data_IF_510872269817
#
_entry.id   IF_510872269817
#
_cell.length_a   1.000
_cell.length_b   1.000
_cell.length_c   1.000
_cell.angle_alpha   90.00
_cell.angle_beta   90.00
_cell.angle_gamma   90.00
#
_symmetry.space_group_name_H-M   'P 1'
#
loop_
_entity.id
_entity.type
_entity.pdbx_description
1 polymer ?
#
# COMPACT_ATOMS: atom_id res chain seq x y z
N UNK A 1 9.48 10.18 11.75
CA UNK A 1 9.37 7.79 11.85
C UNK A 1 8.52 7.52 10.45
N UNK A 2 9.49 6.08 9.98
CA UNK A 2 8.68 5.69 8.84
C UNK A 2 9.62 4.85 8.13
N UNK A 3 9.19 3.84 7.06
CA UNK A 3 10.12 2.88 6.89
C UNK A 3 10.18 2.70 5.29
N UNK A 4 8.95 2.27 4.19
CA UNK A 4 9.28 1.94 2.89
C UNK A 4 9.18 3.33 2.21
N UNK A 5 9.13 3.15 0.85
CA UNK A 5 9.26 4.00 -0.23
C UNK A 5 8.13 5.28 0.46
N UNK A 6 7.47 5.24 0.61
CA UNK A 6 6.29 5.93 0.62
C UNK A 6 6.76 7.04 1.47
N UNK A 7 7.29 7.26 2.86
CA UNK A 7 7.94 8.22 3.92
C UNK A 7 9.11 8.87 3.09
N UNK A 8 9.94 8.33 1.98
CA UNK A 8 10.23 9.10 1.70
C UNK A 8 10.40 10.26 1.33
N UNK A 9 9.49 11.08 0.33
CA UNK A 9 9.27 12.17 0.01
C UNK A 9 9.03 13.28 1.57
N UNK A 10 8.00 12.90 2.39
CA UNK A 10 7.90 13.24 3.82
C UNK A 10 9.01 13.87 4.13
N UNK A 11 9.97 12.67 4.48
CA UNK A 11 11.35 12.92 5.15
C UNK A 11 12.16 13.99 4.33
N UNK A 12 12.04 14.22 3.02
CA UNK A 12 12.61 15.08 1.95
C UNK A 12 11.97 16.37 2.30
N UNK A 13 10.75 16.20 2.19
CA UNK A 13 10.51 17.87 2.32
C UNK A 13 10.53 18.58 3.22
N UNK A 14 10.57 18.08 4.53
CA UNK A 14 10.76 18.22 5.89
C UNK A 14 12.56 18.81 5.67
N UNK A 15 13.28 18.23 4.91
CA UNK A 15 15.01 18.83 5.22
C UNK A 15 14.64 20.10 4.08
N UNK A 16 14.01 19.51 2.24
CA UNK A 16 14.08 20.70 1.73
C UNK A 16 13.22 22.28 2.00
N UNK A 17 11.90 22.22 3.37
CA UNK A 17 11.97 23.02 3.49
C UNK A 17 12.54 23.91 5.14
N UNK A 18 13.74 23.38 5.03
CA UNK A 18 14.42 23.81 6.44
C UNK A 18 13.77 23.45 7.76
N UNK A 19 13.35 22.30 8.29
CA UNK A 19 13.06 21.81 9.12
C UNK A 19 14.27 20.76 9.63
N UNK A 20 14.59 21.16 11.17
CA UNK A 20 15.60 20.52 11.91
C UNK A 20 15.48 19.08 12.35
N UNK A 21 15.53 18.36 11.32
CA UNK A 21 15.01 16.32 11.94
C UNK A 21 16.17 16.06 12.51
N UNK A 22 15.92 16.34 13.70
CA UNK A 22 16.77 15.84 15.09
C UNK A 22 16.79 14.22 14.67
N UNK A 23 16.49 13.31 14.30
CA UNK A 23 16.67 11.77 14.36
C UNK A 23 15.59 11.06 13.51
N UNK A 24 15.98 10.14 12.92
CA UNK A 24 14.88 9.33 12.24
C UNK A 24 14.46 8.12 13.04
N UNK A 25 13.71 7.17 12.87
CA UNK A 25 12.92 5.82 13.76
C UNK A 25 12.39 5.32 12.33
N UNK A 26 13.13 3.96 12.14
CA UNK A 26 12.13 3.19 11.07
C UNK A 26 12.60 1.72 11.73
N UNK A 27 12.08 0.75 11.03
CA UNK A 27 12.18 -0.76 11.18
C UNK A 27 13.36 -1.19 10.98
N UNK A 28 13.81 -2.58 11.43
CA UNK A 28 15.42 -3.03 11.64
C UNK A 28 15.73 -2.88 10.19
N UNK A 29 17.00 -3.29 9.61
CA UNK A 29 17.24 -4.29 8.81
C UNK A 29 16.50 -5.26 8.30
N UNK A 30 15.87 -6.37 7.54
CA UNK A 30 15.52 -7.06 7.66
C UNK A 30 16.41 -7.79 5.72
N UNK A 31 15.94 -9.12 5.64
CA UNK A 31 16.85 -10.22 4.69
C UNK A 31 16.00 -9.76 3.09
N UNK A 32 16.25 -9.39 2.34
CA UNK A 32 15.68 -8.66 1.10
C UNK A 32 15.76 -9.28 0.00
N UNK A 33 14.96 -9.56 -1.23
CA UNK A 33 15.53 -10.72 -2.42
C UNK A 33 15.93 -11.87 -2.30
N UNK A 34 16.73 -12.62 -3.29
CA UNK A 34 16.63 -14.49 -3.70
C UNK A 34 18.15 -14.78 -2.29
N UNK A 35 18.97 -13.69 -2.56
CA UNK A 35 19.90 -13.96 -1.27
C UNK A 35 20.04 -13.85 0.17
N UNK A 36 18.69 -13.09 0.71
CA UNK A 36 18.42 -12.87 2.28
C UNK A 36 19.43 -12.13 2.60
N UNK A 37 20.39 -11.35 2.23
CA UNK A 37 21.32 -10.20 2.64
C UNK A 37 20.54 -9.03 3.25
N UNK A 38 20.85 -8.74 4.43
CA UNK A 38 20.26 -7.49 5.32
C UNK A 38 20.52 -6.58 3.98
N UNK A 39 18.98 -5.77 4.57
CA UNK A 39 19.14 -4.58 3.43
C UNK A 39 18.43 -3.45 4.10
N UNK A 40 18.66 -2.24 4.13
CA UNK A 40 18.42 -1.20 4.82
C UNK A 40 16.69 -0.40 4.11
N UNK A 41 16.25 -0.18 4.82
CA UNK A 41 15.09 0.63 4.43
C UNK A 41 15.23 1.70 3.70
N UNK A 42 14.43 2.18 2.62
CA UNK A 42 14.44 3.57 2.28
C UNK A 42 14.60 5.08 2.90
N UNK A 43 14.13 4.99 4.02
CA UNK A 43 14.08 5.98 5.04
C UNK A 43 15.38 6.09 5.64
N UNK A 44 16.01 4.84 5.66
CA UNK A 44 17.36 5.03 6.42
C UNK A 44 18.46 5.27 5.39
N UNK A 45 18.57 4.97 4.21
CA UNK A 45 19.27 5.44 3.13
C UNK A 45 19.47 7.07 3.12
N UNK A 46 18.15 7.64 2.80
CA UNK A 46 17.91 8.84 3.20
C UNK A 46 18.40 9.60 4.09
N UNK A 47 18.07 9.11 5.08
CA UNK A 47 18.24 9.69 6.54
C UNK A 47 19.83 9.95 6.67
N UNK A 48 20.88 8.18 6.40
CA UNK A 48 22.12 8.13 6.51
C UNK A 48 22.67 9.36 5.47
N UNK A 49 21.99 9.54 3.86
CA UNK A 49 22.79 10.09 3.25
C UNK A 49 22.58 11.72 3.50
N UNK A 50 21.68 12.26 4.23
CA UNK A 50 21.33 13.58 4.55
C UNK A 50 21.82 13.92 6.28
N UNK A 51 23.18 12.87 6.58
CA UNK A 51 23.57 13.27 7.84
C UNK A 51 23.07 12.69 8.93
N UNK A 52 21.45 12.30 9.06
CA UNK A 52 20.65 12.48 10.04
C UNK A 52 21.28 10.82 11.28
N UNK A 53 20.65 11.30 12.45
CA UNK A 53 21.17 9.92 12.91
C UNK A 53 19.93 9.45 12.75
N UNK A 54 20.20 8.01 12.93
CA UNK A 54 19.21 6.87 12.26
C UNK A 54 18.92 5.76 13.63
N UNK A 55 17.23 5.20 14.15
CA UNK A 55 17.47 4.76 15.44
C UNK A 55 16.58 3.24 14.88
N UNK A 56 17.22 2.55 15.01
CA UNK A 56 16.01 1.16 14.91
C UNK A 56 15.70 0.13 15.42
N UNK A 57 14.73 0.46 16.66
CA UNK A 57 14.41 -0.02 17.69
C UNK A 57 13.42 -1.41 17.36
N UNK A 58 13.83 -2.58 17.42
CA UNK A 58 13.02 -4.18 17.46
C UNK A 58 11.17 -3.06 17.70
N UNK A 59 10.63 -2.48 18.75
CA UNK A 59 9.90 -1.62 19.43
C UNK A 59 9.97 -0.45 19.77
N UNK A 60 9.67 0.59 19.36
CA UNK A 60 9.77 1.73 19.82
C UNK A 60 9.07 2.27 21.05
N UNK A 61 8.54 1.37 21.62
CA UNK A 61 7.54 1.50 22.90
C UNK A 61 8.44 0.74 24.46
N UNK A 62 9.66 -0.14 23.55
CA UNK A 62 10.38 -0.29 24.89
C UNK A 62 11.52 0.84 25.43
N UNK A 63 11.68 0.35 26.28
CA UNK A 63 12.56 1.59 27.16
C UNK A 63 13.51 1.94 26.17
N UNK A 64 14.58 1.24 25.65
CA UNK A 64 15.33 1.80 24.25
C UNK A 64 14.96 2.46 23.46
N UNK A 65 13.83 2.34 23.43
CA UNK A 65 13.10 2.94 22.04
C UNK A 65 12.63 4.82 22.27
N UNK A 66 11.79 4.41 24.00
CA UNK A 66 11.71 5.65 24.18
C UNK A 66 12.89 6.34 25.18
N UNK A 67 13.91 6.04 25.52
CA UNK A 67 14.77 6.75 25.86
C UNK A 67 15.30 7.50 24.81
N UNK A 68 15.69 7.02 23.69
CA UNK A 68 16.10 7.21 22.55
C UNK A 68 15.28 8.26 21.75
N UNK A 69 14.19 8.36 21.93
CA UNK A 69 13.50 9.40 21.29
C UNK A 69 13.35 10.78 22.55
N UNK A 70 12.99 10.54 23.85
CA UNK A 70 13.73 11.36 24.69
C UNK A 70 14.76 12.12 24.59
N UNK A 71 15.75 11.30 24.50
CA UNK A 71 17.21 11.89 24.46
C UNK A 71 17.56 13.17 23.13
N UNK A 72 16.38 12.87 22.32
CA UNK A 72 16.37 13.80 20.69
C UNK A 72 15.15 15.01 21.23
N UNK A 73 14.40 15.03 22.64
CA UNK A 73 13.49 16.72 22.85
C UNK A 73 12.91 17.22 21.56
N UNK A 74 12.52 15.95 20.62
CA UNK A 74 11.86 16.75 19.71
C UNK A 74 10.82 17.08 20.12
N UNK A 75 10.36 18.66 19.18
CA UNK A 75 9.12 19.80 19.49
C UNK A 75 7.96 18.55 19.13
N UNK A 76 8.19 18.08 17.57
CA UNK A 76 6.93 17.33 16.84
C UNK A 76 7.30 16.16 16.84
N UNK A 77 6.75 14.93 16.59
CA UNK A 77 6.72 13.82 15.29
C UNK A 77 6.07 13.55 14.72
N UNK A 78 6.22 13.08 13.61
CA UNK A 78 6.31 12.81 11.81
C UNK A 78 5.83 11.39 12.11
N UNK A 79 5.26 10.47 11.48
CA UNK A 79 4.74 9.34 11.12
C UNK A 79 4.52 9.17 10.05
N UNK A 80 4.82 8.37 8.78
CA UNK A 80 4.59 8.10 7.52
C UNK A 80 4.93 6.16 7.55
N UNK A 81 3.84 5.94 7.35
CA UNK A 81 3.80 4.16 7.24
C UNK A 81 5.11 3.36 7.84
N UNK A 82 4.65 3.79 8.92
CA UNK A 82 6.22 3.30 10.03
C UNK A 82 5.91 1.69 10.62
N UNK A 83 4.85 1.53 10.98
CA UNK A 83 4.69 -0.14 10.72
C UNK A 83 4.92 -0.68 12.61
N UNK A 84 4.84 0.86 13.46
CA UNK A 84 4.90 0.33 15.09
C UNK A 84 3.60 0.89 15.27
N UNK A 85 3.01 0.12 16.54
CA UNK A 85 2.05 1.58 17.53
C UNK A 85 2.38 2.10 18.46
N UNK A 86 2.34 3.06 18.46
CA UNK A 86 3.27 4.06 19.52
C UNK A 86 2.36 3.87 20.99
N UNK A 87 2.92 3.92 21.38
CA UNK A 87 2.26 3.81 23.44
C UNK A 87 2.13 5.45 23.77
N UNK A 88 1.34 5.53 24.81
CA UNK A 88 1.38 7.06 25.03
C UNK A 88 2.61 7.43 25.56
N UNK A 89 3.48 6.95 26.58
CA UNK A 89 4.74 7.24 26.73
C UNK A 89 5.52 8.04 25.65
N UNK A 90 5.24 7.17 24.10
CA UNK A 90 6.30 8.01 22.46
C UNK A 90 5.30 9.35 22.81
N UNK A 91 3.88 9.26 22.67
CA UNK A 91 3.08 9.89 22.27
C UNK A 91 2.97 11.30 22.90
N UNK A 92 3.77 11.37 24.40
CA UNK A 92 3.48 12.01 25.44
C UNK A 92 5.49 12.98 24.96
N UNK A 93 6.15 12.65 24.44
CA UNK A 93 7.55 13.37 24.13
C UNK A 93 7.76 14.36 23.40
N UNK A 94 7.39 14.16 22.45
CA UNK A 94 6.78 15.65 21.52
C UNK A 94 5.72 16.57 22.15
N UNK A 95 6.16 18.21 22.91
CA UNK A 95 5.47 19.00 22.75
C UNK A 95 4.22 19.56 21.85
N UNK A 96 4.05 19.26 20.37
CA UNK A 96 3.39 19.61 19.57
C UNK A 96 2.57 18.38 19.21
N UNK A 97 3.02 17.36 19.89
CA UNK A 97 2.20 16.07 19.78
C UNK A 97 3.11 15.14 18.35
N UNK A 98 2.04 14.13 17.69
CA UNK A 98 2.36 13.51 16.28
C UNK A 98 1.85 13.56 15.28
N UNK A 99 2.49 13.85 14.36
CA UNK A 99 1.21 13.86 13.12
C UNK A 99 1.53 12.81 12.22
N UNK A 100 0.56 12.16 11.90
CA UNK A 100 0.60 11.09 10.76
C UNK A 100 0.32 11.59 9.50
N UNK A 101 0.89 11.21 8.18
CA UNK A 101 0.47 11.22 7.17
C UNK A 101 -0.13 10.19 6.52
N UNK A 102 -1.53 10.01 6.79
CA UNK A 102 -2.30 8.80 6.50
C UNK A 102 -2.62 8.72 5.49
N UNK A 103 -2.51 7.54 4.14
CA UNK A 103 -2.52 7.11 2.96
C UNK A 103 -4.49 7.01 2.91
N UNK A 104 -5.23 7.86 2.98
CA UNK A 104 -6.77 7.54 2.58
C UNK A 104 -7.32 9.00 3.36
N UNK A 105 -9.00 8.82 2.83
CA UNK A 105 -9.78 10.25 3.54
C UNK A 105 -10.52 9.67 4.72
N UNK A 106 -9.55 9.88 5.84
CA UNK A 106 -10.55 9.46 6.84
C UNK A 106 -11.52 10.13 7.30
N UNK A 107 -12.40 9.68 7.99
CA UNK A 107 -12.70 8.22 8.72
C UNK A 107 -12.61 7.06 7.85
N UNK A 108 -12.90 6.89 6.81
CA UNK A 108 -12.48 5.71 5.94
C UNK A 108 -11.38 5.25 5.76
N UNK A 109 -11.26 3.77 5.62
CA UNK A 109 -9.98 2.97 5.51
C UNK A 109 -8.95 3.19 6.47
N UNK A 110 -8.92 3.17 7.68
CA UNK A 110 -8.19 3.49 9.02
C UNK A 110 -7.37 1.73 8.70
N UNK A 111 -6.62 1.58 9.34
CA UNK A 111 -5.58 0.34 9.44
C UNK A 111 -4.21 0.69 8.25
N UNK A 112 -3.60 -1.14 8.07
CA UNK A 112 -2.37 -0.18 8.01
C UNK A 112 -2.20 -0.96 6.06
N UNK A 113 -3.49 -0.57 5.25
CA UNK A 113 -3.13 -1.37 3.57
C UNK A 113 -4.12 -0.57 2.72
N UNK A 114 -4.52 0.80 3.35
CA UNK A 114 -5.59 1.78 2.80
C UNK A 114 -4.97 1.58 1.14
N UNK A 115 -4.48 2.18 0.81
CA UNK A 115 -4.05 2.06 -0.48
C UNK A 115 -4.71 1.40 -1.63
N UNK A 116 -4.23 -0.15 -1.13
CA UNK A 116 -4.58 -1.33 -1.85
C UNK A 116 -6.07 -1.60 -1.49
N UNK A 117 -6.59 -1.27 -0.68
CA UNK A 117 -7.90 -1.73 -0.41
C UNK A 117 -8.52 -0.50 -1.16
N UNK A 118 -8.68 0.59 -1.58
CA UNK A 118 -9.58 1.51 -2.12
C UNK A 118 -9.32 1.25 -3.55
N UNK A 119 -8.50 0.85 -4.11
CA UNK A 119 -8.29 -0.12 -5.06
C UNK A 119 -9.03 -1.50 -5.48
N UNK A 120 -8.83 -2.66 -4.53
CA UNK A 120 -9.80 -3.58 -4.50
C UNK A 120 -11.09 -3.12 -4.50
N UNK A 121 -11.58 -2.10 -3.41
CA UNK A 121 -12.90 -1.96 -3.70
C UNK A 121 -13.65 -1.19 -5.11
N UNK A 122 -12.82 -1.10 -6.00
CA UNK A 122 -12.97 -0.10 -6.86
C UNK A 122 -13.52 1.48 -6.77
N UNK A 123 -12.92 2.09 -5.84
CA UNK A 123 -13.30 3.64 -5.31
C UNK A 123 -12.71 4.25 -6.68
N UNK A 124 -13.50 5.78 -7.01
CA UNK A 124 -13.32 6.41 -7.72
C UNK A 124 -11.68 7.30 -7.56
N UNK A 125 -12.17 7.57 -5.78
CA UNK A 125 -11.02 8.74 -5.63
C UNK A 125 -10.43 8.18 -4.11
N UNK A 126 -9.31 8.80 -3.60
CA UNK A 126 -8.63 8.76 -2.84
C UNK A 126 -7.93 9.40 -2.20
N UNK A 127 -6.92 9.94 -1.33
CA UNK A 127 -6.01 10.88 -0.98
C UNK A 127 -5.06 10.69 0.21
N UNK A 128 -5.05 11.78 0.85
CA UNK A 128 -4.47 11.69 2.16
C UNK A 128 -4.60 12.53 3.38
N UNK A 129 -5.06 12.37 4.28
CA UNK A 129 -5.12 13.00 5.51
C UNK A 129 -3.76 13.04 6.02
N UNK A 130 -3.57 14.63 6.70
CA UNK A 130 -2.65 14.48 7.97
C UNK A 130 -3.45 14.54 9.36
N UNK A 131 -2.83 13.73 10.59
CA UNK A 131 -3.94 13.72 11.56
C UNK A 131 -2.94 13.33 12.50
N UNK A 132 -3.44 14.01 14.14
CA UNK A 132 -2.87 13.63 15.04
C UNK A 132 -2.85 11.81 15.31
N UNK A 133 -1.92 11.67 15.58
CA UNK A 133 -1.56 9.73 16.11
C UNK A 133 -2.31 10.12 17.98
N UNK A 134 -3.46 9.31 18.06
CA UNK A 134 -3.51 8.56 19.40
C UNK A 134 -3.33 7.18 19.40
N UNK A 135 -3.58 6.56 20.77
CA UNK A 135 -3.60 5.33 21.22
C UNK A 135 -4.29 4.37 20.46
N UNK A 136 -5.13 4.89 19.64
CA UNK A 136 -5.94 3.71 18.70
C UNK A 136 -5.35 3.74 17.52
N UNK A 137 -6.21 2.82 16.66
CA UNK A 137 -5.71 2.77 15.12
C UNK A 137 -6.50 3.59 14.61
N UNK A 138 -5.18 4.87 13.70
CA UNK A 138 -5.70 6.03 13.02
C UNK A 138 -6.89 6.39 13.26
N UNK A 139 -7.39 6.82 15.12
CA UNK A 139 -8.49 7.50 15.64
C UNK A 139 -8.79 8.94 15.93
N UNK A 140 -7.57 9.37 15.89
CA UNK A 140 -6.77 11.02 15.67
C UNK A 140 -7.37 11.85 15.56
N UNK A 141 -7.89 13.27 15.72
CA UNK A 141 -7.88 14.45 15.19
C UNK A 141 -7.73 14.27 13.97
N UNK A 142 -8.29 14.39 12.66
CA UNK A 142 -7.72 14.95 11.40
C UNK A 142 -7.54 16.24 11.30
N UNK A 143 -6.78 16.68 10.38
CA UNK A 143 -5.80 17.95 10.67
C UNK A 143 -6.34 18.60 8.84
N UNK A 144 -5.87 18.33 7.87
CA UNK A 144 -6.04 18.93 6.50
C UNK A 144 -6.06 17.06 5.80
N UNK A 145 -6.60 17.76 4.57
CA UNK A 145 -6.88 16.37 3.18
C UNK A 145 -6.59 17.00 2.72
N UNK A 146 -6.67 15.68 1.14
CA UNK A 146 -5.79 16.08 -0.36
C UNK A 146 -6.48 14.99 -0.95
N UNK A 147 -7.13 15.25 -1.85
CA UNK A 147 -8.06 14.18 -2.64
C UNK A 147 -7.46 13.84 -4.05
N UNK A 148 -7.77 13.07 -4.99
CA UNK A 148 -7.08 12.53 -5.91
C UNK A 148 -7.89 11.34 -6.33
N UNK A 149 -8.35 11.42 -7.62
CA UNK A 149 -8.82 10.65 -8.44
C UNK A 149 -7.65 9.40 -8.48
N UNK A 150 -8.57 7.83 -8.24
CA UNK A 150 -7.81 6.99 -8.55
C UNK A 150 -7.76 6.56 -11.01
N UNK A 151 -6.64 6.28 -11.12
CA UNK A 151 -6.90 6.29 -12.54
C UNK A 151 -7.26 4.56 -12.70
N UNK A 152 -8.33 4.60 -13.99
CA UNK A 152 -8.51 3.40 -14.37
C UNK A 152 -7.79 2.16 -14.74
N UNK A 153 -6.65 2.16 -14.76
CA UNK A 153 -5.86 1.18 -15.07
C UNK A 153 -4.28 1.06 -13.92
N UNK A 154 -4.51 1.98 -12.99
CA UNK A 154 -3.52 2.59 -12.02
C UNK A 154 -3.23 1.30 -11.37
N UNK A 155 -2.55 0.98 -10.44
CA UNK A 155 -2.24 -0.28 -9.40
C UNK A 155 -1.79 0.64 -8.11
N UNK A 156 -2.11 0.03 -6.95
CA UNK A 156 -1.77 0.48 -5.63
C UNK A 156 -0.50 0.54 -5.47
N UNK A 157 0.38 -0.02 -6.10
CA UNK A 157 1.90 0.64 -6.14
C UNK A 157 2.15 2.10 -7.09
N UNK A 158 1.71 2.13 -8.21
CA UNK A 158 1.76 3.85 -8.75
C UNK A 158 1.33 4.47 -7.98
N UNK A 159 -0.18 4.05 -7.69
CA UNK A 159 -0.85 5.25 -6.43
C UNK A 159 -0.31 5.25 -5.46
N UNK A 160 0.52 4.19 -4.94
CA UNK A 160 1.07 5.07 -3.34
C UNK A 160 2.38 5.52 -3.93
N UNK A 161 3.32 5.72 -4.93
CA UNK A 161 3.85 6.69 -5.19
C UNK A 161 3.57 7.86 -5.48
N UNK A 162 2.66 8.09 -6.40
CA UNK A 162 1.55 9.24 -6.44
C UNK A 162 1.05 10.40 -4.88
N UNK A 163 0.44 9.38 -3.89
CA UNK A 163 0.21 9.99 -2.96
C UNK A 163 1.25 9.96 -1.81
N UNK A 164 2.82 9.20 -2.19
CA UNK A 164 3.45 9.85 -1.22
C UNK A 164 4.17 10.98 -1.48
N UNK A 165 3.98 11.89 -2.59
CA UNK A 165 4.45 12.80 -2.95
C UNK A 165 3.14 13.98 -3.05
N UNK A 166 2.09 13.85 -2.66
CA UNK A 166 0.91 14.78 -2.70
C UNK A 166 0.72 14.53 -0.97
N UNK A 167 1.10 13.18 -0.33
CA UNK A 167 1.38 13.45 1.05
C UNK A 167 2.53 14.10 1.91
N UNK A 168 3.20 14.31 1.40
CA UNK A 168 4.67 15.30 1.34
C UNK A 168 4.11 16.40 1.24
N UNK A 169 3.84 17.14 0.29
CA UNK A 169 2.86 18.61 0.22
C UNK A 169 2.38 18.84 1.42
N UNK A 170 1.31 17.65 1.51
CA UNK A 170 0.12 18.14 2.78
C UNK A 170 0.82 18.43 3.89
N UNK A 171 2.02 17.60 4.15
CA UNK A 171 2.56 17.90 5.40
C UNK A 171 2.86 18.85 5.71
N UNK A 172 3.53 19.78 4.85
CA UNK A 172 4.84 20.90 4.53
C UNK A 172 3.16 22.06 5.15
N UNK A 173 2.54 21.75 4.27
CA UNK A 173 1.22 22.33 4.59
C UNK A 173 0.34 22.50 5.63
N UNK A 174 0.38 21.35 6.72
CA UNK A 174 0.03 20.94 7.92
C UNK A 174 1.15 21.56 8.40
N UNK A 175 1.79 21.61 8.66
CA UNK A 175 3.36 21.93 9.59
C UNK A 175 3.28 23.37 9.55
N UNK A 176 3.32 24.15 8.65
CA UNK A 176 2.87 25.90 8.47
C UNK A 176 1.96 26.48 8.88
N UNK A 177 0.71 25.35 8.83
CA UNK A 177 -0.29 26.15 9.51
C UNK A 177 -0.67 25.95 11.27
N UNK A 178 0.51 25.28 11.52
CA UNK A 178 0.21 24.34 12.93
C UNK A 178 1.73 25.43 13.77
N UNK A 179 2.60 26.26 12.98
CA UNK A 179 3.66 26.94 13.00
C UNK A 179 2.54 28.85 13.71
N UNK A 180 1.62 29.08 12.30
CA UNK A 180 1.05 29.64 12.45
C UNK A 180 -0.32 29.77 13.46
N UNK A 181 -0.23 29.06 14.15
CA UNK A 181 -1.79 28.88 15.23
C UNK A 181 -3.08 28.74 14.44
N UNK A 182 -2.98 28.71 12.49
CA UNK A 182 -4.48 28.41 12.37
C UNK A 182 -5.07 26.90 12.09
N UNK A 183 -4.01 26.31 12.35
CA UNK A 183 -4.46 24.34 12.12
C UNK A 183 -5.47 23.85 12.52
N UNK A 184 -6.58 23.97 12.18
CA UNK A 184 -7.92 23.25 13.06
C UNK A 184 -7.10 21.63 13.22
N UNK A 185 -8.15 21.44 14.42
CA UNK A 185 -8.80 19.86 14.47
C UNK A 185 -9.76 19.38 14.50
N UNK A 186 -10.48 18.48 13.75
CA UNK A 186 -11.35 17.76 13.45
C UNK A 186 -11.57 16.51 13.86
N UNK A 187 -12.17 16.57 15.08
CA UNK A 187 -12.67 15.03 15.29
C UNK A 187 -13.41 13.89 14.46
N UNK A 188 -12.58 12.85 14.12
CA UNK A 188 -13.50 12.03 13.50
C UNK A 188 -15.13 11.35 14.01
N UNK A 189 -15.75 11.17 13.27
CA UNK A 189 -17.25 10.57 13.21
C UNK A 189 -16.79 9.11 12.82
N UNK A 190 -17.07 8.23 14.38
CA UNK A 190 -16.84 6.59 14.21
C UNK A 190 -18.06 6.19 13.33
N UNK A 191 -19.01 6.81 12.99
CA UNK A 191 -20.06 6.21 12.51
C UNK A 191 -20.00 6.02 10.93
N UNK A 192 -18.64 6.75 10.55
CA UNK A 192 -18.36 6.40 9.25
C UNK A 192 -17.06 5.87 8.91
N UNK A 193 -16.51 5.54 9.99
CA UNK A 193 -14.91 4.94 9.81
C UNK A 193 -15.22 3.48 9.34
N UNK A 194 -14.33 3.30 8.61
CA UNK A 194 -14.09 2.02 8.00
C UNK A 194 -12.79 1.48 8.64
N UNK A 195 -12.25 0.05 8.77
CA UNK A 195 -11.30 -0.70 8.90
C UNK A 195 -10.90 -1.75 7.92
N UNK A 196 -9.19 -2.06 7.74
CA UNK A 196 -9.34 -2.72 5.99
C UNK A 196 -8.14 -3.54 7.21
N UNK A 197 -8.53 -4.84 7.03
CA UNK A 197 -7.65 -5.87 7.72
C UNK A 197 -6.28 -5.76 6.87
N UNK A 198 -5.37 -6.24 7.99
CA UNK A 198 -3.90 -6.77 6.87
C UNK A 198 -3.46 -7.38 5.79
N UNK A 199 -3.27 -6.71 4.95
CA UNK A 199 -3.02 -7.68 3.80
C UNK A 199 -2.46 -8.93 4.38
N UNK A 200 -2.40 -10.40 3.40
CA UNK A 200 -1.55 -11.31 3.48
C UNK A 200 -1.68 -11.68 1.92
N UNK A 201 -0.99 -13.37 2.12
CA UNK A 201 -0.91 -14.06 0.64
C UNK A 201 -2.29 -14.10 0.02
N UNK A 202 -3.05 -14.76 0.86
CA UNK A 202 -4.57 -15.08 0.77
C UNK A 202 -5.56 -14.02 0.06
N UNK A 203 -5.07 -12.63 0.50
CA UNK A 203 -6.09 -11.40 0.27
C UNK A 203 -5.45 -11.24 -1.67
N UNK A 204 -4.93 -11.80 -2.03
CA UNK A 204 -4.32 -11.78 -3.61
C UNK A 204 -5.10 -13.25 -4.64
N UNK A 205 -5.50 -13.90 -3.41
CA UNK A 205 -6.09 -14.69 -4.31
C UNK A 205 -7.46 -14.56 -5.23
N UNK A 206 -7.63 -14.62 -6.72
CA UNK A 206 -8.58 -14.54 -7.26
C UNK A 206 -9.89 -15.83 -7.03
N UNK A 207 -11.24 -15.28 -6.81
CA UNK A 207 -12.39 -15.68 -6.61
C UNK A 207 -12.95 -15.56 -8.36
N UNK A 208 -13.13 -16.38 -8.88
CA UNK A 208 -13.65 -16.02 -10.58
C UNK A 208 -15.71 -16.39 -10.34
N UNK A 209 -15.73 -16.71 -9.21
CA UNK A 209 -17.03 -15.97 -9.30
C UNK A 209 -17.55 -14.36 -9.07
N UNK A 210 -16.69 -13.64 -8.84
CA UNK A 210 -16.44 -12.65 -8.90
C UNK A 210 -16.93 -12.02 -10.49
N UNK A 211 -17.09 -10.46 -10.33
CA UNK A 211 -17.37 -9.65 -11.94
C UNK A 211 -15.89 -9.58 -12.11
N UNK A 212 -16.10 -9.01 -13.48
CA UNK A 212 -15.13 -8.65 -14.26
C UNK A 212 -13.95 -7.24 -13.60
N UNK A 213 -14.89 -6.65 -13.28
CA UNK A 213 -14.17 -5.29 -12.66
C UNK A 213 -13.69 -5.78 -11.17
N UNK A 214 -14.29 -6.41 -10.16
CA UNK A 214 -14.01 -6.54 -8.84
C UNK A 214 -12.58 -7.55 -9.36
N UNK A 215 -12.43 -8.19 -10.07
CA UNK A 215 -11.23 -8.73 -10.49
C UNK A 215 -10.37 -7.96 -11.14
N UNK A 216 -10.42 -7.06 -11.72
CA UNK A 216 -9.63 -6.18 -12.33
C UNK A 216 -8.86 -5.36 -11.06
N UNK A 217 -9.83 -4.75 -10.08
CA UNK A 217 -9.85 -4.12 -9.12
C UNK A 217 -8.80 -4.95 -8.10
N UNK A 218 -8.96 -5.91 -8.12
CA UNK A 218 -7.81 -6.86 -7.29
C UNK A 218 -6.52 -7.14 -7.69
N UNK A 219 -6.50 -7.10 -8.91
CA UNK A 219 -5.36 -7.66 -9.38
C UNK A 219 -4.84 -6.21 -9.41
N UNK A 220 -4.61 -5.18 -9.86
CA UNK A 220 -4.31 -3.70 -9.52
C UNK A 220 -4.35 -3.75 -8.19
N UNK A 221 -5.21 -3.57 -7.32
CA UNK A 221 -4.89 -2.97 -5.65
C UNK A 221 -3.90 -4.28 -5.26
N UNK A 222 -3.91 -5.77 -5.23
CA UNK A 222 -2.91 -6.25 -5.14
C UNK A 222 -1.33 -5.94 -5.73
N UNK A 223 -1.43 -5.38 -6.63
CA UNK A 223 -0.41 -5.31 -7.42
C UNK A 223 0.83 -3.77 -6.45
N UNK A 224 2.08 -4.31 -5.89
CA UNK A 224 2.97 -5.38 -6.57
C UNK A 224 2.78 -6.26 -4.97
N UNK A 225 2.11 -6.16 -4.52
CA UNK A 225 2.15 -6.95 -3.22
C UNK A 225 0.79 -6.85 -2.72
N UNK A 226 -0.06 -7.82 -2.32
CA UNK A 226 0.34 -9.25 -2.03
C UNK A 226 0.40 -10.26 -3.77
N UNK A 227 0.23 -9.81 -4.53
CA UNK A 227 0.07 -10.06 -5.61
C UNK A 227 -1.02 -11.24 -6.16
N UNK A 228 -1.95 -10.61 -7.09
CA UNK A 228 -2.95 -11.83 -7.70
C UNK A 228 -2.72 -13.37 -7.88
N UNK A 229 -3.35 -13.61 -7.39
CA UNK A 229 -2.84 -15.35 -7.99
C UNK A 229 -4.42 -16.12 -7.75
N UNK A 230 -3.68 -17.06 -9.03
CA UNK A 230 -5.04 -18.23 -9.44
C UNK A 230 -4.48 -19.62 -9.02
N UNK A 231 -4.95 -20.63 -8.16
CA UNK A 231 -4.56 -21.91 -8.14
C UNK A 231 -4.56 -23.04 -9.18
N UNK A 232 -3.94 -23.74 -9.59
CA UNK A 232 -3.98 -24.70 -10.32
C UNK A 232 -3.44 -26.06 -10.14
N UNK A 233 -3.41 -27.13 -10.38
CA UNK A 233 -2.95 -28.23 -10.57
C UNK A 233 -1.09 -28.32 -10.15
N UNK A 234 -0.16 -27.62 -11.26
CA UNK A 234 0.81 -27.23 -11.22
C UNK A 234 1.40 -26.54 -10.12
N UNK A 235 0.28 -25.75 -9.52
CA UNK A 235 0.97 -24.31 -8.74
C UNK A 235 0.20 -23.33 -8.72
N UNK A 236 0.44 -22.23 -8.79
CA UNK A 236 0.10 -20.89 -8.62
C UNK A 236 0.29 -19.77 -9.96
N UNK A 237 -0.46 -19.85 -10.98
CA UNK A 237 -0.32 -18.91 -11.83
C UNK A 237 -0.54 -17.15 -11.07
N UNK A 238 0.61 -16.28 -11.00
CA UNK A 238 0.44 -14.90 -10.65
C UNK A 238 0.06 -14.12 -11.61
N UNK A 239 -1.19 -13.21 -11.88
CA UNK A 239 -1.12 -12.42 -12.65
C UNK A 239 -1.57 -11.14 -12.03
N UNK A 240 -0.67 -10.22 -13.50
CA UNK A 240 -0.29 -8.82 -12.80
C UNK A 240 -1.05 -7.49 -13.54
N UNK A 241 -1.73 -8.20 -14.52
CA UNK A 241 -3.10 -7.46 -15.33
C UNK A 241 -3.83 -8.02 -16.00
N UNK A 242 -4.95 -7.95 -15.80
CA UNK A 242 -6.10 -8.03 -16.73
C UNK A 242 -6.84 -7.19 -17.82
N UNK A 243 -7.68 -7.94 -18.69
CA UNK A 243 -8.77 -7.01 -18.94
C UNK A 243 -10.31 -7.24 -19.33
N UNK A 244 -11.17 -6.40 -18.94
CA UNK A 244 -12.88 -7.27 -19.03
C UNK A 244 -12.94 -7.32 -20.32
N UNK A 245 -13.97 -8.33 -21.06
CA UNK A 245 -14.05 -8.13 -22.21
C UNK A 245 -15.42 -8.08 -22.73
N UNK A 246 -16.23 -7.30 -21.71
CA UNK A 246 -17.68 -7.23 -22.12
C UNK A 246 -18.80 -7.45 -23.16
N UNK A 247 -18.77 -8.76 -23.15
CA UNK A 247 -18.95 -9.66 -23.96
C UNK A 247 -20.11 -10.62 -23.40
N UNK A 248 -20.11 -10.67 -21.70
CA UNK A 248 -20.82 -11.86 -21.21
C UNK A 248 -19.84 -13.01 -21.20
N UNK A 249 -20.03 -13.99 -19.91
CA UNK A 249 -19.26 -15.07 -19.55
C UNK A 249 -19.88 -16.09 -20.96
N UNK A 250 -18.42 -16.75 -21.36
CA UNK A 250 -18.83 -18.06 -22.31
C UNK A 250 -18.38 -18.91 -22.28
N UNK A 251 -18.06 -19.21 -20.37
CA UNK A 251 -18.04 -20.45 -19.76
C UNK A 251 -18.42 -20.44 -18.27
N UNK A 252 -17.98 -21.59 -17.13
CA UNK A 252 -18.13 -21.31 -15.97
C UNK A 252 -17.34 -20.63 -15.23
N UNK A 253 -17.68 -19.96 -14.31
CA UNK A 253 -17.18 -19.29 -13.81
C UNK A 253 -15.21 -20.08 -13.20
N UNK A 254 -13.65 -19.68 -13.68
CA UNK A 254 -12.67 -20.52 -13.74
C UNK A 254 -12.29 -20.77 -14.88
N UNK A 255 -13.35 -21.01 -15.51
CA UNK A 255 -13.23 -22.13 -16.95
C UNK A 255 -12.23 -21.60 -18.16
N UNK A 256 -10.94 -21.61 -18.68
CA UNK A 256 -9.95 -21.53 -19.72
C UNK A 256 -11.11 -21.17 -20.86
N UNK A 257 -11.71 -20.19 -21.40
CA UNK A 257 -12.42 -20.70 -22.52
C UNK A 257 -11.47 -19.84 -24.00
N UNK A 258 -10.63 -19.66 -24.07
CA UNK A 258 -9.74 -19.53 -24.96
C UNK A 258 -7.99 -19.24 -24.27
N UNK A 259 -6.84 -20.35 -24.99
CA UNK A 259 -5.62 -20.01 -24.49
C UNK A 259 -5.06 -20.70 -25.96
N UNK A 260 -5.02 -19.36 -26.96
CA UNK A 260 -3.90 -19.19 -27.79
C UNK A 260 -3.12 -17.60 -28.17
N UNK A 261 -2.10 -17.95 -29.19
CA UNK A 261 -1.42 -16.45 -29.42
C UNK A 261 -1.80 -15.22 -29.89
N UNK A 262 -2.99 -15.88 -30.96
CA UNK A 262 -3.73 -14.81 -31.02
C UNK A 262 -5.19 -13.86 -30.37
N UNK A 263 -5.78 -15.27 -29.68
CA UNK A 263 -7.13 -14.66 -28.78
C UNK A 263 -6.34 -13.82 -27.39
N UNK A 264 -5.34 -14.81 -27.20
CA UNK A 264 -4.58 -14.41 -25.59
C UNK A 264 -5.18 -15.87 -24.37
N UNK A 265 -5.11 -15.56 -23.68
CA UNK A 265 -5.38 -16.06 -22.45
C UNK A 265 -7.20 -15.98 -21.72
N UNK A 266 -7.99 -16.56 -22.00
CA UNK A 266 -9.64 -15.56 -21.41
C UNK A 266 -9.72 -16.67 -20.64
N UNK A 267 -10.06 -16.45 -19.39
CA UNK A 267 -10.96 -17.21 -18.47
C UNK A 267 -12.41 -16.48 -18.16
N UNK A 268 -13.55 -16.84 -17.85
CA UNK A 268 -14.81 -16.96 -17.35
C UNK A 268 -14.97 -16.37 -16.26
N UNK A 269 -15.56 -15.37 -16.11
CA UNK A 269 -15.51 -15.09 -14.57
C UNK A 269 -17.71 -14.71 -14.11
N UNK A 270 -17.73 -14.61 -13.21
CA UNK A 270 -19.18 -14.03 -12.65
C UNK A 270 -20.12 -13.31 -13.62
N UNK A 271 -19.53 -12.66 -14.19
CA UNK A 271 -20.49 -11.79 -15.29
C UNK A 271 -19.93 -11.32 -16.41
N UNK A 272 -18.98 -11.89 -17.08
CA UNK A 272 -17.96 -11.90 -18.65
C UNK A 272 -16.84 -12.76 -18.31
N UNK A 273 -15.91 -12.45 -19.30
CA UNK A 273 -15.38 -13.10 -19.65
C UNK A 273 -13.68 -11.61 -19.59
N UNK A 274 -12.93 -12.22 -19.33
CA UNK A 274 -11.48 -11.57 -18.76
C UNK A 274 -10.10 -12.35 -19.26
N UNK A 275 -9.62 -11.45 -20.31
CA UNK A 275 -8.47 -11.23 -20.64
C UNK A 275 -6.92 -11.54 -19.85
N UNK A 276 -6.51 -12.24 -19.70
CA UNK A 276 -5.11 -12.51 -18.81
C UNK A 276 -4.03 -12.01 -19.38
N UNK A 277 -3.44 -10.53 -19.74
CA UNK A 277 -2.67 -9.78 -20.46
C UNK A 277 -0.68 -10.13 -19.53
N UNK A 278 -0.90 -10.08 -18.42
CA UNK A 278 0.71 -10.66 -17.92
C UNK A 278 0.22 -11.44 -16.38
N UNK A 279 0.98 -12.33 -16.77
CA UNK A 279 1.20 -13.81 -15.83
C UNK A 279 2.78 -14.29 -15.75
N UNK A 280 2.64 -14.74 -14.61
CA UNK A 280 3.31 -15.44 -14.19
C UNK A 280 3.78 -16.87 -13.89
N UNK A 281 3.87 -17.87 -14.81
CA UNK A 281 3.69 -19.58 -14.44
C UNK A 281 4.24 -19.49 -13.32
N UNK A 282 4.42 -20.91 -12.59
CA UNK A 282 5.26 -21.75 -11.36
C UNK A 282 6.33 -21.75 -12.20
N UNK A 283 7.81 -21.17 -11.44
CA UNK A 283 8.78 -21.58 -11.84
C UNK A 283 9.29 -20.42 -13.34
N UNK A 284 8.25 -20.05 -13.67
CA UNK A 284 8.82 -18.73 -15.35
C UNK A 284 9.13 -17.62 -14.42
N UNK A 285 9.59 -16.95 -15.45
CA UNK A 285 9.80 -15.02 -15.69
C UNK A 285 7.74 -14.84 -15.58
N UNK A 286 7.83 -13.61 -15.01
CA UNK A 286 6.89 -12.76 -15.55
C UNK A 286 6.85 -12.19 -17.61
N UNK A 287 5.87 -12.46 -17.94
CA UNK A 287 5.78 -12.22 -19.12
C UNK A 287 4.47 -12.15 -20.12
N UNK A 288 4.08 -11.64 -20.93
CA UNK A 288 2.54 -11.20 -21.73
C UNK A 288 2.11 -12.77 -21.87
N UNK A 289 0.86 -12.96 -21.66
CA UNK A 289 -0.30 -14.67 -21.96
C UNK A 289 0.20 -14.88 -23.17
N UNK A 290 -0.10 -13.96 -24.42
CA UNK A 290 0.06 -14.34 -25.70
C UNK A 290 1.74 -14.76 -26.12
N UNK A 291 2.34 -14.16 -25.15
CA UNK A 291 4.09 -14.43 -26.11
C UNK A 291 3.97 -16.02 -25.10
N UNK A 292 3.63 -16.78 -23.88
CA UNK A 292 3.68 -17.56 -23.03
C UNK A 292 3.18 -18.73 -24.29
N UNK A 293 1.99 -18.00 -24.76
CA UNK A 293 1.12 -19.76 -25.62
C UNK A 293 1.80 -20.19 -26.85
N UNK A 294 3.00 -18.85 -27.25
CA UNK A 294 2.85 -19.51 -28.82
C UNK A 294 4.11 -20.35 -28.19
N UNK A 295 4.50 -20.76 -27.22
CA UNK A 295 5.39 -21.88 -27.05
C UNK A 295 5.19 -23.07 -25.92
N UNK A 296 3.49 -22.83 -25.27
CA UNK A 296 2.98 -23.60 -24.52
C UNK A 296 2.01 -23.88 -24.61
N UNK A 297 1.28 -25.11 -24.59
CA UNK A 297 -0.25 -24.86 -24.78
C UNK A 297 -1.24 -25.04 -23.30
N UNK A 298 -2.39 -24.73 -23.08
CA UNK A 298 -3.02 -24.28 -22.02
C UNK A 298 -4.60 -25.42 -22.59
N UNK A 299 -4.91 -26.31 -21.75
CA UNK A 299 -5.95 -27.01 -22.45
C UNK A 299 -7.49 -26.03 -22.30
N UNK A 300 -8.00 -25.40 -22.91
CA UNK A 300 -9.71 -25.19 -22.69
C UNK A 300 -10.45 -26.06 -21.57
N UNK A 301 -11.62 -25.89 -21.37
CA UNK A 301 -12.27 -26.10 -20.48
C UNK A 301 -12.04 -26.40 -18.88
N UNK A 302 -10.49 -26.33 -18.66
CA UNK A 302 -9.90 -26.18 -17.23
C UNK A 302 -10.31 -25.67 -16.79
N UNK A 303 -10.36 -25.90 -15.23
CA UNK A 303 -11.08 -24.36 -14.11
C UNK A 303 -9.71 -24.19 -13.46
N UNK A 304 -9.61 -22.84 -13.52
CA UNK A 304 -8.61 -22.16 -12.54
C UNK A 304 -9.22 -22.14 -11.50
N UNK A 305 -8.68 -22.09 -10.15
CA UNK A 305 -8.97 -22.11 -8.70
C UNK A 305 -9.28 -23.22 -8.15
N UNK A 306 -9.55 -23.95 -8.53
CA UNK A 306 -9.84 -25.15 -8.03
C UNK A 306 -8.52 -25.97 -7.66
N UNK A 307 -8.20 -26.05 -6.27
CA UNK A 307 -6.98 -26.69 -6.66
C UNK A 307 -7.63 -28.27 -5.26
#
# INVERSE_FOLDING_TARGET
MGTPDFAVPSLRALLDNGYQVVGVFCQPDRPKGRGHKLAACPVKETAVAAGIPVFQPERIKRAEGVEALKSLAPDLCVTAAFGQLLSQEILDVPKLGTINVHASLLPRHRGSAPINWCVMMGEAVTGITTMYTDIGMDTGDMLLKAETPIGETETAGELSDRLSELGAELLIRTLRELEAGTLKRIPQNPAEATYEPKLDKETGRIDWTKTAREIDCLVRGATPWPGAFTATADGAIKIFSVKPLHRGPSGAPGEIVAADAKTGLVVACGDDDVELETIQMPGAKRMNAKDYLRGHDMQTATCLGKA
#
